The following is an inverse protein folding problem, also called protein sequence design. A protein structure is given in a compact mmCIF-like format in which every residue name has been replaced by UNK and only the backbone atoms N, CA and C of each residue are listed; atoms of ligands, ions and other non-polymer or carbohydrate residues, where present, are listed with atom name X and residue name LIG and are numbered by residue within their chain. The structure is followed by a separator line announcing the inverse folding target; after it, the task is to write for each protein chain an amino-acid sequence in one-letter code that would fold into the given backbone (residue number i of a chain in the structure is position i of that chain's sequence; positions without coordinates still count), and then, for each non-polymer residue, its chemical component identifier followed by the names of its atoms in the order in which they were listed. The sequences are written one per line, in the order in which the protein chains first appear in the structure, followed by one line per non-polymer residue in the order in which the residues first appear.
data_IF_318229445982
#
_entry.id   IF_318229445982
#
_cell.length_a   1.000
_cell.length_b   1.000
_cell.length_c   1.000
_cell.angle_alpha   90.00
_cell.angle_beta   90.00
_cell.angle_gamma   90.00
#
_symmetry.space_group_name_H-M   'P 1'
#
loop_
_entity.id
_entity.type
_entity.pdbx_description
1 polymer ?
#
# COMPACT_ATOMS: atom_id res chain seq x y z
N UNK A 1 40.36 37.68 -14.27
CA UNK A 1 39.21 37.49 -12.29
C UNK A 1 38.00 37.66 -13.42
N UNK A 2 36.67 36.79 -13.41
CA UNK A 2 35.39 37.78 -13.80
C UNK A 2 34.63 36.23 -13.67
N UNK A 3 34.47 35.95 -12.43
CA UNK A 3 33.88 34.83 -11.92
C UNK A 3 31.89 35.07 -12.70
N UNK A 4 32.12 33.58 -13.25
CA UNK A 4 30.47 33.37 -13.82
C UNK A 4 29.80 33.48 -12.76
N UNK A 5 28.52 33.39 -12.42
CA UNK A 5 27.43 33.08 -11.15
C UNK A 5 27.09 32.04 -11.35
N UNK A 6 27.10 31.55 -9.63
CA UNK A 6 27.42 30.20 -9.28
C UNK A 6 25.85 30.01 -9.31
N UNK A 7 24.33 30.35 -9.53
CA UNK A 7 23.30 30.46 -9.35
C UNK A 7 22.51 29.63 -10.28
N UNK A 8 23.12 28.94 -11.38
CA UNK A 8 22.34 28.03 -12.25
C UNK A 8 22.67 26.58 -12.53
N UNK A 9 23.20 25.66 -11.30
CA UNK A 9 23.19 24.95 -11.48
C UNK A 9 22.73 23.66 -10.03
N UNK A 10 22.11 24.42 -9.63
CA UNK A 10 21.14 23.57 -8.42
C UNK A 10 19.99 23.29 -8.84
N UNK A 11 19.50 23.08 -9.76
CA UNK A 11 18.57 22.49 -10.55
C UNK A 11 18.52 20.99 -10.94
N UNK A 12 20.00 20.86 -10.87
CA UNK A 12 20.53 19.00 -11.32
C UNK A 12 20.89 18.30 -10.55
N UNK A 13 20.78 18.70 -9.27
CA UNK A 13 21.95 18.21 -8.15
C UNK A 13 20.62 17.59 -7.28
N UNK A 14 19.90 16.11 -7.50
CA UNK A 14 19.25 15.42 -6.49
C UNK A 14 19.69 15.20 -5.63
N UNK A 15 18.87 15.66 -4.58
CA UNK A 15 19.03 15.62 -2.33
C UNK A 15 19.74 16.77 -1.58
N UNK A 16 19.01 16.86 -0.43
CA UNK A 16 18.47 15.67 -0.10
C UNK A 16 17.31 16.91 0.38
N UNK A 17 16.26 16.46 1.54
CA UNK A 17 15.05 17.00 2.16
C UNK A 17 15.17 18.48 2.30
N UNK A 18 14.14 19.38 2.60
CA UNK A 18 14.12 20.87 3.52
C UNK A 18 14.66 20.81 4.61
N UNK A 19 15.37 21.87 5.13
CA UNK A 19 15.96 22.12 6.56
C UNK A 19 14.62 21.64 7.25
N UNK A 20 15.13 21.66 8.97
CA UNK A 20 14.30 21.99 10.04
C UNK A 20 14.25 23.86 10.57
N UNK A 21 13.04 23.95 9.82
CA UNK A 21 12.59 25.61 10.66
C UNK A 21 10.98 25.13 10.73
N UNK A 22 10.52 25.30 11.27
CA UNK A 22 9.46 24.67 11.72
C UNK A 22 8.76 22.93 11.79
N UNK A 23 8.83 22.42 12.75
CA UNK A 23 7.35 21.62 13.47
C UNK A 23 6.74 21.94 14.73
N UNK A 24 5.90 22.51 14.47
CA UNK A 24 5.28 22.95 15.47
C UNK A 24 3.55 22.34 15.60
N UNK A 25 2.73 21.92 15.84
CA UNK A 25 2.00 21.21 16.47
C UNK A 25 0.77 20.56 15.49
N UNK A 26 0.77 20.53 14.27
CA UNK A 26 -0.18 20.13 12.94
C UNK A 26 0.79 19.16 12.55
N UNK A 27 1.63 17.85 12.84
CA UNK A 27 2.09 16.65 12.26
C UNK A 27 0.46 16.28 11.73
N UNK A 28 0.57 16.31 10.30
CA UNK A 28 -0.54 16.68 9.89
C UNK A 28 -1.51 15.65 9.50
N UNK A 29 -2.95 16.79 9.84
CA UNK A 29 -4.21 16.26 10.09
C UNK A 29 -4.59 15.26 8.92
N UNK A 30 -4.08 15.62 7.63
CA UNK A 30 -4.00 15.03 6.09
C UNK A 30 -3.20 13.74 6.50
N UNK A 31 -2.06 13.54 6.94
CA UNK A 31 -1.50 12.36 7.18
C UNK A 31 -1.82 11.39 7.96
N UNK A 32 -2.96 11.52 9.28
CA UNK A 32 -3.59 11.03 9.68
C UNK A 32 -4.96 10.34 8.86
N UNK A 33 -5.29 11.60 8.27
CA UNK A 33 -6.45 11.50 7.63
C UNK A 33 -6.27 9.84 6.61
N UNK A 34 -5.07 10.22 5.64
CA UNK A 34 -4.94 9.12 4.64
C UNK A 34 -4.21 7.58 5.85
N UNK A 35 -4.00 7.82 6.52
CA UNK A 35 -3.68 6.86 7.52
C UNK A 35 -4.91 6.01 7.87
N UNK A 36 -6.22 6.87 8.00
CA UNK A 36 -7.50 6.29 8.24
C UNK A 36 -8.18 5.99 7.61
N UNK A 37 -7.82 5.76 6.23
CA UNK A 37 -8.70 5.97 4.78
C UNK A 37 -9.43 4.36 4.65
N UNK A 38 -8.29 3.41 4.93
CA UNK A 38 -9.12 2.02 5.29
C UNK A 38 -10.36 1.85 5.87
N UNK A 39 -9.97 2.13 7.47
CA UNK A 39 -11.19 2.20 8.76
C UNK A 39 -12.52 2.75 7.82
N UNK A 40 -11.78 4.11 7.29
CA UNK A 40 -13.08 5.10 6.94
C UNK A 40 -13.87 4.22 5.81
N UNK A 41 -13.19 3.97 4.71
CA UNK A 41 -13.49 2.22 3.47
C UNK A 41 -14.10 1.62 3.89
N UNK A 42 -14.03 0.93 5.63
CA UNK A 42 -14.89 -0.14 5.92
C UNK A 42 -16.55 0.46 6.43
N UNK A 43 -16.28 1.86 7.38
CA UNK A 43 -17.75 2.06 7.47
C UNK A 43 -18.27 2.68 6.11
N UNK A 44 -17.73 3.49 4.83
CA UNK A 44 -18.71 3.50 4.04
C UNK A 44 -19.19 2.59 3.18
N UNK A 45 -17.91 1.46 3.17
CA UNK A 45 -18.32 0.03 3.10
C UNK A 45 -19.77 -1.05 3.12
N UNK A 46 -19.85 -0.81 4.69
CA UNK A 46 -21.10 -1.23 5.08
C UNK A 46 -22.41 0.27 5.50
N UNK A 47 -22.66 1.18 4.72
CA UNK A 47 -23.69 2.09 4.53
C UNK A 47 -24.41 1.71 3.64
N UNK A 48 -23.81 0.87 2.56
CA UNK A 48 -25.37 0.58 1.65
C UNK A 48 -26.05 -0.43 2.58
N UNK A 49 -27.16 -0.83 2.35
CA UNK A 49 -28.09 -1.91 2.89
C UNK A 49 -27.78 -3.39 2.04
N UNK A 50 -27.79 -3.08 1.02
CA UNK A 50 -27.68 -3.91 -0.16
C UNK A 50 -26.89 -3.90 -0.98
N UNK A 51 -25.66 -4.58 -1.16
CA UNK A 51 -25.10 -4.85 -2.21
C UNK A 51 -25.45 -6.01 -3.28
N UNK A 52 -25.11 -6.48 -4.19
CA UNK A 52 -25.96 -7.62 -5.02
C UNK A 52 -24.84 -8.37 -4.88
N UNK A 53 -24.53 -10.16 -5.21
CA UNK A 53 -23.58 -10.58 -5.36
C UNK A 53 -22.55 -10.58 -6.40
N UNK A 54 -21.16 -10.64 -6.15
CA UNK A 54 -20.12 -11.66 -4.83
C UNK A 54 -20.18 -9.92 -3.78
N UNK A 55 -21.06 -10.16 -2.91
CA UNK A 55 -21.07 -9.03 -1.89
C UNK A 55 -19.64 -9.17 -1.18
N UNK A 56 -18.69 -9.56 -0.68
CA UNK A 56 -17.32 -8.90 -0.55
C UNK A 56 -16.77 -8.49 -1.58
N UNK A 57 -16.84 -8.77 -2.65
CA UNK A 57 -15.67 -8.05 -3.19
C UNK A 57 -16.61 -6.88 -3.81
N UNK A 58 -17.64 -6.15 -3.63
CA UNK A 58 -18.20 -5.12 -3.70
C UNK A 58 -17.70 -4.26 -2.29
N UNK A 59 -18.18 -4.68 -1.33
CA UNK A 59 -17.45 -4.12 -0.13
C UNK A 59 -15.71 -3.53 -0.32
N UNK A 60 -15.14 -4.76 -0.85
CA UNK A 60 -13.51 -4.64 -0.68
C UNK A 60 -13.38 -3.34 -1.92
N UNK A 61 -14.11 -3.64 -3.12
CA UNK A 61 -13.89 -2.25 -4.07
C UNK A 61 -13.92 -0.86 -3.47
N UNK A 62 -15.17 -0.78 -2.83
CA UNK A 62 -15.57 0.26 -2.00
C UNK A 62 -14.09 0.72 -0.90
N UNK A 63 -14.06 -0.51 -0.16
CA UNK A 63 -12.69 0.11 0.37
C UNK A 63 -11.45 0.57 0.07
N UNK A 64 -10.81 0.06 -1.43
CA UNK A 64 -10.35 0.54 -2.63
C UNK A 64 -10.65 1.67 -3.11
N UNK A 65 -11.63 1.91 -3.13
CA UNK A 65 -11.60 3.28 -3.85
C UNK A 65 -12.08 4.83 -2.94
N UNK A 66 -11.67 4.27 -1.82
CA UNK A 66 -11.68 5.10 -0.77
C UNK A 66 -9.80 5.44 -0.49
N UNK A 67 -8.85 5.05 -0.68
CA UNK A 67 -7.67 4.73 -1.00
C UNK A 67 -7.34 5.95 -1.91
N UNK A 68 -8.55 6.23 -3.05
CA UNK A 68 -7.77 7.44 -4.22
C UNK A 68 -7.17 8.55 -3.90
N UNK A 69 -8.20 9.20 -3.08
CA UNK A 69 -7.22 10.10 -2.12
C UNK A 69 -5.86 10.25 -1.77
N UNK A 70 -5.35 9.25 -1.62
CA UNK A 70 -3.97 9.16 -1.38
C UNK A 70 -3.06 9.25 -2.53
N UNK A 71 -2.86 9.07 -3.99
CA UNK A 71 -3.16 9.64 -5.05
C UNK A 71 -2.83 10.85 -5.25
N UNK A 72 -3.96 11.56 -5.16
CA UNK A 72 -4.12 13.25 -5.21
C UNK A 72 -3.27 13.65 -4.13
N UNK A 73 -2.95 13.33 -2.98
CA UNK A 73 -1.91 13.93 -1.36
C UNK A 73 -0.49 13.70 -2.26
N UNK A 74 -0.38 12.36 -2.69
CA UNK A 74 0.94 12.13 -3.36
C UNK A 74 1.37 13.27 -3.84
N UNK A 75 0.07 13.05 -5.03
CA UNK A 75 0.79 14.13 -6.28
C UNK A 75 0.65 15.58 -6.05
N UNK A 76 -0.03 16.05 -5.41
CA UNK A 76 -0.21 17.64 -4.69
C UNK A 76 0.70 18.10 -3.45
N UNK A 77 0.72 16.88 -2.65
CA UNK A 77 1.42 17.10 -1.39
C UNK A 77 2.69 16.26 -1.15
N UNK A 78 3.78 17.04 -0.25
CA UNK A 78 4.79 16.24 0.42
C UNK A 78 3.99 14.61 1.23
N UNK A 79 4.73 13.83 1.26
CA UNK A 79 5.66 13.19 0.21
C UNK A 79 5.24 12.94 -1.12
N UNK A 80 6.10 13.26 -2.25
CA UNK A 80 5.84 13.42 -3.87
C UNK A 80 6.02 11.71 -4.41
N UNK A 81 6.07 11.12 -5.73
CA UNK A 81 5.94 10.10 -5.91
C UNK A 81 7.56 9.40 -6.10
N UNK A 82 8.48 10.15 -6.13
CA UNK A 82 10.14 9.85 -6.23
C UNK A 82 10.66 9.99 -5.00
N UNK A 83 9.87 10.64 -3.69
CA UNK A 83 9.91 10.16 -2.33
C UNK A 83 9.85 9.58 -1.90
N UNK A 84 8.59 8.36 -2.22
CA UNK A 84 7.99 6.86 -2.23
C UNK A 84 8.93 5.62 -2.83
N UNK A 85 9.85 6.40 -3.39
CA UNK A 85 10.36 5.62 -4.53
C UNK A 85 9.82 4.97 -5.71
N UNK A 86 8.81 5.49 -5.60
CA UNK A 86 8.45 5.25 -7.13
C UNK A 86 8.82 5.71 -8.04
N UNK A 87 10.15 5.04 -9.19
CA UNK A 87 10.68 6.05 -10.30
C UNK A 87 10.40 5.24 -11.67
N UNK A 88 10.29 5.53 -12.98
CA UNK A 88 10.78 4.24 -13.76
C UNK A 88 11.43 3.42 -14.13
N UNK A 89 12.65 3.24 -14.13
CA UNK A 89 13.37 2.48 -13.55
C UNK A 89 13.48 1.31 -12.59
N UNK A 90 12.87 1.72 -11.35
CA UNK A 90 12.70 0.92 -10.60
C UNK A 90 11.74 0.35 -11.13
N UNK A 91 10.25 0.60 -11.52
CA UNK A 91 9.13 0.08 -12.51
C UNK A 91 9.40 -1.06 -13.34
N UNK A 92 10.41 -1.02 -14.58
CA UNK A 92 11.50 -1.77 -15.49
C UNK A 92 11.78 -2.88 -14.47
N UNK A 93 12.64 -2.46 -13.49
CA UNK A 93 13.44 -3.30 -12.60
C UNK A 93 12.60 -4.89 -11.81
N UNK A 94 11.32 -4.08 -11.57
CA UNK A 94 10.18 -4.65 -10.85
C UNK A 94 9.24 -5.63 -11.93
N UNK A 95 9.39 -5.16 -13.37
CA UNK A 95 8.95 -6.09 -14.32
C UNK A 95 8.82 -7.65 -14.16
N UNK A 96 10.28 -7.78 -14.07
CA UNK A 96 10.79 -9.02 -14.22
C UNK A 96 10.67 -9.98 -13.04
N UNK A 97 11.17 -9.38 -11.68
CA UNK A 97 10.27 -10.07 -10.47
C UNK A 97 8.71 -10.09 -10.41
N UNK A 98 8.02 -9.21 -11.42
CA UNK A 98 6.32 -9.44 -11.26
C UNK A 98 6.11 -10.83 -12.40
N UNK A 99 6.99 -11.24 -13.05
CA UNK A 99 6.34 -11.98 -14.10
C UNK A 99 6.97 -13.44 -13.23
N UNK A 100 7.86 -13.39 -12.68
CA UNK A 100 8.27 -14.62 -12.03
C UNK A 100 7.43 -14.74 -10.62
N UNK A 101 7.00 -13.87 -10.15
CA UNK A 101 5.92 -13.60 -9.53
C UNK A 101 4.60 -14.31 -9.63
N UNK A 102 4.24 -13.98 -10.82
CA UNK A 102 3.03 -14.22 -11.77
C UNK A 102 3.31 -15.90 -11.60
N UNK A 103 4.68 -16.22 -12.37
CA UNK A 103 4.64 -17.57 -12.43
C UNK A 103 4.39 -18.38 -11.49
N UNK A 104 5.05 -18.09 -10.12
CA UNK A 104 5.23 -18.97 -9.12
C UNK A 104 3.50 -19.15 -8.50
N UNK A 105 3.05 -17.61 -8.72
CA UNK A 105 1.60 -17.94 -8.20
C UNK A 105 0.25 -18.57 -8.91
N UNK A 106 0.77 -18.57 -10.32
CA UNK A 106 0.17 -19.81 -10.86
C UNK A 106 0.02 -21.18 -10.92
N UNK A 107 1.79 -21.41 -10.80
CA UNK A 107 2.22 -22.26 -9.96
C UNK A 107 1.33 -23.39 -8.49
N UNK A 108 2.08 -22.18 -7.48
CA UNK A 108 0.87 -22.18 -6.35
C UNK A 108 -0.80 -22.41 -6.58
N UNK A 109 -1.47 -21.73 -7.34
CA UNK A 109 -2.78 -22.24 -7.73
C UNK A 109 -2.94 -23.05 -8.41
N UNK A 110 -2.39 -23.63 -9.59
CA UNK A 110 -2.55 -24.70 -9.64
C UNK A 110 -2.15 -26.28 -8.26
N UNK A 111 -1.13 -25.88 -8.07
CA UNK A 111 -0.98 -27.13 -6.47
C UNK A 111 -2.39 -26.90 -5.36
N UNK A 112 -2.69 -25.73 -5.30
CA UNK A 112 -3.81 -25.46 -4.32
C UNK A 112 -5.34 -26.26 -4.98
N UNK A 113 -5.39 -25.86 -6.18
CA UNK A 113 -6.40 -26.73 -6.94
C UNK A 113 -6.40 -27.96 -7.33
N UNK A 114 -5.26 -28.79 -7.28
CA UNK A 114 -5.09 -29.88 -6.69
C UNK A 114 -5.23 -30.78 -5.71
N UNK A 115 -5.02 -29.99 -4.37
CA UNK A 115 -5.44 -30.35 -2.99
C UNK A 115 -7.00 -29.77 -2.52
N UNK A 116 -7.90 -29.10 -3.40
CA UNK A 116 -9.15 -29.12 -3.30
C UNK A 116 -9.62 -27.62 -2.31
N UNK A 117 -8.18 -26.74 -2.53
CA UNK A 117 -7.99 -25.42 -1.64
C UNK A 117 -8.77 -24.43 -2.77
N UNK A 118 -9.44 -23.94 -1.89
CA UNK A 118 -10.62 -22.95 -2.41
C UNK A 118 -10.10 -21.65 -2.25
N UNK A 119 -9.77 -20.62 -2.75
CA UNK A 119 -9.75 -18.91 -1.76
C UNK A 119 -11.13 -18.17 -2.56
N UNK A 120 -11.79 -18.21 -1.18
CA UNK A 120 -13.49 -18.20 -1.13
C UNK A 120 -13.75 -16.89 -1.80
N UNK A 121 -13.10 -15.73 -1.61
CA UNK A 121 -13.26 -14.49 -2.63
C UNK A 121 -12.98 -14.18 -3.87
N UNK A 122 -12.27 -14.99 -4.23
CA UNK A 122 -11.69 -15.11 -5.53
C UNK A 122 -12.58 -15.56 -6.56
N UNK A 123 -12.46 -17.21 -5.67
CA UNK A 123 -13.46 -17.81 -6.44
C UNK A 123 -15.42 -17.74 -6.68
N UNK A 124 -15.86 -16.70 -5.51
CA UNK A 124 -16.49 -16.04 -5.80
C UNK A 124 -17.13 -14.80 -6.79
N UNK A 125 -16.07 -14.34 -6.62
CA UNK A 125 -15.77 -13.17 -7.35
C UNK A 125 -16.08 -13.57 -8.92
N UNK A 126 -14.89 -14.34 -9.41
CA UNK A 126 -14.44 -15.19 -10.70
C UNK A 126 -15.85 -15.76 -11.32
N UNK A 127 -16.54 -16.52 -10.27
CA UNK A 127 -17.69 -17.26 -10.70
C UNK A 127 -19.06 -16.38 -11.14
N UNK A 128 -18.96 -15.11 -10.57
CA UNK A 128 -20.32 -14.11 -10.85
C UNK A 128 -20.24 -13.01 -11.73
N UNK A 129 -18.57 -12.70 -11.79
CA UNK A 129 -18.41 -11.55 -12.74
C UNK A 129 -17.75 -12.13 -13.78
N UNK A 130 -16.95 -12.83 -13.76
CA UNK A 130 -15.93 -13.86 -14.92
C UNK A 130 -14.31 -13.20 -14.60
N UNK A 131 -13.38 -14.29 -14.85
CA UNK A 131 -11.94 -14.07 -14.78
C UNK A 131 -11.56 -12.65 -15.19
N UNK A 132 -11.91 -12.27 -17.00
CA UNK A 132 -11.14 -11.35 -16.98
C UNK A 132 -11.51 -9.71 -16.51
N UNK A 133 -12.58 -9.54 -15.55
CA UNK A 133 -13.01 -8.55 -14.84
C UNK A 133 -12.46 -8.88 -13.66
N UNK A 134 -12.74 -9.80 -12.91
CA UNK A 134 -11.93 -10.10 -11.85
C UNK A 134 -10.44 -9.58 -12.11
N UNK A 135 -9.50 -9.48 -12.98
CA UNK A 135 -8.41 -9.77 -13.58
C UNK A 135 -8.06 -8.17 -13.26
N UNK A 136 -8.88 -7.63 -14.04
CA UNK A 136 -9.18 -6.18 -14.88
C UNK A 136 -9.45 -5.03 -13.44
N UNK A 137 -10.15 -5.42 -12.24
CA UNK A 137 -10.22 -4.63 -11.26
C UNK A 137 -9.64 -5.23 -10.14
N UNK A 138 -9.21 -6.32 -9.89
CA UNK A 138 -8.30 -7.17 -8.48
C UNK A 138 -6.97 -6.03 -8.55
N UNK A 139 -6.36 -6.35 -10.07
CA UNK A 139 -4.90 -6.07 -9.61
C UNK A 139 -4.73 -4.59 -9.70
N UNK A 140 -5.21 -3.51 -10.13
CA UNK A 140 -5.04 -2.32 -9.80
C UNK A 140 -5.57 -1.78 -8.71
N UNK A 141 -7.20 -2.34 -8.15
CA UNK A 141 -7.61 -2.17 -6.86
C UNK A 141 -6.90 -2.27 -5.62
N UNK A 142 -7.12 -3.64 -5.90
CA UNK A 142 -6.33 -4.54 -4.47
C UNK A 142 -4.78 -4.55 -4.20
N UNK A 143 -4.21 -4.91 -5.54
CA UNK A 143 -2.86 -4.62 -5.34
C UNK A 143 -2.31 -3.08 -5.50
N UNK A 144 -2.44 -2.41 -6.55
CA UNK A 144 -1.93 -1.46 -6.39
C UNK A 144 -2.51 -0.15 -5.27
N UNK A 145 -3.54 0.08 -5.49
CA UNK A 145 -4.08 1.34 -4.21
C UNK A 145 -3.44 1.11 -2.77
N UNK A 146 -3.48 0.10 -2.63
CA UNK A 146 -3.39 -0.43 -1.39
C UNK A 146 -1.68 -0.38 -0.89
N UNK A 147 -0.85 -0.89 -1.80
CA UNK A 147 0.50 -1.16 -2.32
C UNK A 147 1.11 0.68 -1.81
N UNK A 148 0.18 1.13 -2.34
CA UNK A 148 0.69 2.55 -2.81
C UNK A 148 0.42 3.00 -1.28
N UNK A 149 -0.76 3.32 -0.39
CA UNK A 149 -1.04 3.71 0.46
C UNK A 149 -0.36 2.82 1.70
N UNK A 150 0.37 1.91 1.43
CA UNK A 150 1.97 1.21 2.05
C UNK A 150 2.89 1.59 2.48
N UNK A 151 2.90 2.10 0.99
CA UNK A 151 4.37 3.44 0.63
C UNK A 151 3.95 4.65 1.20
N UNK A 152 2.87 5.02 1.06
CA UNK A 152 2.16 6.32 2.06
C UNK A 152 2.90 6.07 3.41
N UNK A 153 2.52 5.09 4.11
CA UNK A 153 2.05 4.61 5.74
C UNK A 153 3.76 4.81 5.85
N UNK A 154 4.88 4.17 5.15
CA UNK A 154 6.11 3.88 5.73
C UNK A 154 6.87 5.43 5.76
N UNK A 155 6.52 6.07 4.67
CA UNK A 155 6.91 7.41 4.26
C UNK A 155 6.21 8.78 5.42
N UNK A 156 5.40 8.41 5.61
CA UNK A 156 4.70 9.19 7.10
C UNK A 156 5.53 9.12 8.55
N UNK A 157 5.74 7.46 9.02
CA UNK A 157 6.00 6.76 9.79
C UNK A 157 7.50 7.16 9.86
N UNK A 158 8.07 7.56 8.40
CA UNK A 158 9.71 7.84 8.50
C UNK A 158 9.85 9.35 8.63
N UNK A 159 8.65 10.20 7.94
CA UNK A 159 9.36 11.80 8.07
C UNK A 159 8.71 11.82 9.78
N UNK A 160 8.06 11.03 10.80
CA UNK A 160 7.40 11.09 12.09
C UNK A 160 8.41 10.96 13.22
N UNK A 161 9.28 9.32 12.75
CA UNK A 161 10.02 8.72 13.49
C UNK A 161 11.85 9.53 13.48
N UNK A 162 11.74 9.43 12.34
CA UNK A 162 13.25 10.36 11.64
C UNK A 162 13.18 11.44 10.51
N UNK A 163 13.08 12.26 11.19
CA UNK A 163 12.74 13.60 10.12
C UNK A 163 13.99 14.28 9.53
N UNK A 164 15.22 13.78 9.93
CA UNK A 164 16.16 14.28 9.67
C UNK A 164 17.30 13.11 8.79
N UNK A 165 16.61 12.23 8.54
CA UNK A 165 17.21 10.53 7.92
C UNK A 165 17.04 10.69 6.90
N UNK A 166 18.05 10.50 5.87
CA UNK A 166 18.00 10.35 4.55
C UNK A 166 17.46 9.38 4.13
N UNK A 167 17.13 8.14 4.67
CA UNK A 167 16.86 6.61 4.19
C UNK A 167 16.01 6.09 5.04
N UNK A 168 14.68 5.08 4.32
CA UNK A 168 14.27 4.54 5.53
C UNK A 168 14.86 3.61 6.15
N UNK A 169 14.36 3.98 7.66
CA UNK A 169 14.69 3.09 8.76
C UNK A 169 13.94 1.34 8.99
N UNK A 170 14.78 0.44 9.77
CA UNK A 170 13.75 -0.81 10.26
C UNK A 170 12.97 -0.17 10.84
N UNK A 171 12.73 0.67 11.89
CA UNK A 171 11.93 0.70 12.70
C UNK A 171 10.74 1.90 12.31
N UNK A 172 10.55 2.71 11.40
CA UNK A 172 9.66 3.07 10.67
C UNK A 172 8.59 2.36 9.38
N UNK A 173 9.33 1.01 9.35
CA UNK A 173 8.59 0.17 8.37
C UNK A 173 8.08 -0.82 9.59
N UNK A 174 8.54 -1.22 10.81
CA UNK A 174 8.12 -1.68 11.50
C UNK A 174 7.05 -0.80 12.44
N UNK A 175 7.31 0.42 12.43
CA UNK A 175 5.55 1.21 12.86
C UNK A 175 4.79 1.08 12.27
N UNK A 176 5.08 1.22 10.94
CA UNK A 176 4.06 1.22 9.43
C UNK A 176 3.44 -0.63 9.64
N UNK A 177 3.98 -1.53 10.13
CA UNK A 177 3.62 -2.32 9.63
C UNK A 177 2.57 -2.47 11.25
N UNK A 178 2.92 -2.53 12.50
CA UNK A 178 1.88 -2.56 13.67
C UNK A 178 0.90 -1.87 13.20
N UNK A 179 1.05 -0.33 12.59
CA UNK A 179 0.00 -0.13 12.51
C UNK A 179 -1.03 -0.46 11.36
N UNK A 180 -0.49 -1.07 10.53
CA UNK A 180 -1.27 -1.68 9.57
C UNK A 180 -2.14 -3.13 9.92
N UNK A 181 -0.92 -4.00 10.80
CA UNK A 181 -2.18 -5.13 11.65
C UNK A 181 -2.70 -4.28 12.34
N UNK A 182 -3.07 -3.55 13.02
CA UNK A 182 -3.95 -2.79 13.95
C UNK A 182 -5.49 -2.78 13.04
N UNK A 183 -5.08 -1.72 12.02
CA UNK A 183 -5.90 -0.99 11.33
C UNK A 183 -6.55 -2.31 9.93
N UNK A 184 -5.57 -3.38 9.56
CA UNK A 184 -6.43 -4.80 9.47
C UNK A 184 -7.81 -5.08 10.33
N UNK A 185 -6.98 -5.52 11.83
CA UNK A 185 -8.23 -6.19 12.63
C UNK A 185 -9.49 -5.05 13.22
N UNK A 186 -9.31 -4.12 12.46
CA UNK A 186 -10.42 -2.97 12.57
C UNK A 186 -11.11 -3.00 11.82
N UNK A 187 -10.75 -3.45 10.78
CA UNK A 187 -11.83 -3.34 9.16
C UNK A 187 -11.89 -4.88 9.54
N UNK A 188 -11.48 -5.79 10.07
CA UNK A 188 -12.06 -7.00 10.24
C UNK A 188 -13.57 -7.04 11.05
N UNK A 189 -13.23 -6.49 12.37
CA UNK A 189 -14.43 -6.19 13.40
C UNK A 189 -15.72 -5.28 12.56
N UNK A 190 -15.32 -3.87 11.96
CA UNK A 190 -16.27 -3.05 11.30
C UNK A 190 -16.93 -3.50 10.01
N UNK A 191 -16.02 -4.03 9.23
CA UNK A 191 -16.52 -4.20 7.56
C UNK A 191 -17.24 -5.29 8.11
N UNK A 192 -16.39 -6.73 8.33
CA UNK A 192 -17.13 -8.22 8.62
C UNK A 192 -17.57 -8.61 9.96
N UNK A 193 -18.22 -7.70 10.82
CA UNK A 193 -18.42 -8.07 12.21
C UNK A 193 -17.67 -9.19 12.89
N UNK A 194 -16.33 -9.40 12.91
CA UNK A 194 -15.80 -10.67 13.28
C UNK A 194 -15.61 -10.23 14.75
N UNK A 195 -15.77 -11.08 15.53
CA UNK A 195 -15.37 -11.12 16.87
C UNK A 195 -14.23 -10.19 17.10
N UNK A 196 -13.86 -9.45 17.75
CA UNK A 196 -13.20 -8.51 18.85
C UNK A 196 -11.61 -9.39 18.99
N UNK A 197 -11.75 -10.84 19.36
CA UNK A 197 -10.56 -11.54 20.28
C UNK A 197 -9.79 -12.45 18.86
N UNK A 198 -10.82 -12.92 17.99
CA UNK A 198 -10.29 -13.59 17.30
C UNK A 198 -9.34 -12.39 15.98
N UNK A 199 -10.37 -11.56 15.95
CA UNK A 199 -9.71 -10.55 14.92
C UNK A 199 -8.37 -10.17 15.21
N UNK A 200 -8.17 -10.49 16.68
CA UNK A 200 -6.42 -9.69 17.04
C UNK A 200 -5.63 -10.39 16.25
N UNK A 201 -5.88 -11.83 15.56
CA UNK A 201 -4.94 -12.48 15.01
C UNK A 201 -4.38 -11.96 13.45
N UNK A 202 -5.33 -11.08 13.50
CA UNK A 202 -5.32 -10.56 11.77
C UNK A 202 -3.64 -9.40 11.89
N UNK A 203 -3.70 -8.93 13.29
CA UNK A 203 -2.48 -8.20 14.01
C UNK A 203 -0.91 -8.23 12.78
N UNK A 204 -1.06 -9.59 12.86
CA UNK A 204 -0.08 -10.55 12.03
C UNK A 204 -0.29 -10.23 10.50
N UNK A 205 -0.99 -9.70 9.78
CA UNK A 205 -1.20 -9.01 8.83
C UNK A 205 0.13 -8.60 8.71
N UNK A 206 0.19 -7.27 9.22
CA UNK A 206 1.20 -6.39 9.73
C UNK A 206 2.69 -6.65 9.66
N UNK A 207 2.88 -8.25 9.43
CA UNK A 207 4.00 -9.12 9.28
C UNK A 207 4.10 -8.93 7.86
N UNK A 208 3.36 -9.07 7.18
CA UNK A 208 3.34 -9.36 5.41
C UNK A 208 3.55 -7.53 5.05
N UNK A 209 3.33 -6.58 5.70
CA UNK A 209 3.96 -5.23 5.53
C UNK A 209 5.24 -5.34 5.81
N UNK A 210 5.38 -5.43 6.85
CA UNK A 210 6.92 -5.45 7.05
C UNK A 210 7.82 -6.14 6.17
N UNK A 211 7.64 -7.59 5.40
CA UNK A 211 8.44 -8.49 4.56
C UNK A 211 8.35 -7.36 3.43
N UNK A 212 7.12 -6.67 2.93
CA UNK A 212 6.90 -6.15 1.65
C UNK A 212 7.94 -4.43 2.12
N UNK A 213 7.75 -4.11 3.34
CA UNK A 213 8.22 -2.52 3.78
C UNK A 213 10.16 -3.44 3.56
N UNK A 214 10.62 -4.13 3.51
CA UNK A 214 12.24 -4.63 3.69
C UNK A 214 12.58 -5.02 2.09
N UNK A 215 11.32 -4.66 1.01
CA UNK A 215 12.10 -4.81 -0.34
C UNK A 215 11.93 -3.62 -0.89
N UNK A 216 11.60 -2.54 -0.22
CA UNK A 216 11.67 -0.86 -0.51
C UNK A 216 12.46 -0.30 0.84
N UNK A 217 13.04 -0.96 1.33
CA UNK A 217 14.31 -0.42 2.14
C UNK A 217 15.54 -0.59 1.66
N UNK A 218 15.39 -2.54 1.17
CA UNK A 218 16.67 -2.69 0.61
C UNK A 218 17.17 -1.87 -0.64
N UNK A 219 16.10 -1.63 -1.58
CA UNK A 219 16.24 -1.56 -2.85
C UNK A 219 15.96 -0.08 -3.00
N UNK A 220 15.20 0.50 -2.16
CA UNK A 220 14.94 1.88 -2.86
C UNK A 220 13.50 1.98 -3.58
N UNK A 221 12.82 0.82 -4.06
CA UNK A 221 12.10 0.85 -5.06
C UNK A 221 10.76 0.52 -4.75
N UNK A 222 9.60 0.79 -4.26
CA UNK A 222 8.63 0.74 -4.18
C UNK A 222 7.43 -0.06 -5.04
N UNK A 223 8.21 -0.16 -6.37
CA UNK A 223 7.70 -0.79 -7.08
C UNK A 223 7.73 -2.11 -6.86
N UNK A 224 9.29 -2.64 -5.81
CA UNK A 224 9.08 -4.27 -5.68
C UNK A 224 7.74 -4.58 -4.78
N UNK A 225 8.07 -3.23 -3.91
CA UNK A 225 7.09 -3.61 -2.98
C UNK A 225 5.87 -3.72 -3.39
N UNK A 226 5.20 -3.15 -4.54
CA UNK A 226 3.70 -3.30 -4.84
C UNK A 226 3.74 -4.05 -5.55
N UNK A 227 4.59 -4.55 -6.41
CA UNK A 227 4.22 -6.09 -6.97
C UNK A 227 4.53 -7.47 -5.94
N UNK A 228 5.30 -7.36 -4.63
CA UNK A 228 5.25 -8.48 -4.00
C UNK A 228 3.45 -8.49 -3.33
N UNK A 229 2.91 -7.19 -2.95
CA UNK A 229 1.59 -6.77 -2.55
C UNK A 229 0.77 -7.34 -3.53
N UNK A 230 0.59 -7.16 -4.41
CA UNK A 230 -0.03 -7.34 -5.44
C UNK A 230 -0.21 -9.09 -5.78
N UNK A 231 0.81 -9.71 -5.55
CA UNK A 231 1.36 -11.25 -5.68
C UNK A 231 0.37 -11.91 -4.64
N UNK A 232 1.18 -11.16 -3.22
CA UNK A 232 0.54 -12.10 -1.99
C UNK A 232 -1.11 -11.65 -1.75
N UNK A 233 -1.82 -10.51 -2.67
CA UNK A 233 -3.26 -10.97 -1.94
C UNK A 233 -4.49 -11.68 -2.81
N UNK A 234 -3.62 -12.30 -4.02
CA UNK A 234 -3.98 -13.76 -4.30
C UNK A 234 -4.13 -14.75 -3.38
#
# INVERSE_FOLDING_TARGET
MRGLPWHWNARLAGHPWPTRERAPRWLHARDAFVLLLPLFGAFIARWPVHYPPPVGFWQGLVLQCVLLPTLFIIQFAHPGWRALGFTTRGMVQSLLLGALYCLIYILLLLVSSRYGLHTPHFDEARRFLGTPLVLALYFPFWGLLESVWMAYAIAAFHGWLSPRGDQVRWRDVIAAGVWFGILHALVQVILYRAPFLPSLSYVLVGVLMVVAGSIRKATRNAWGMVLFWCVTNF
#
